data_IF_011942485413
#
_entry.id   IF_011942485413
#
_cell.length_a   1.000
_cell.length_b   1.000
_cell.length_c   1.000
_cell.angle_alpha   90.00
_cell.angle_beta   90.00
_cell.angle_gamma   90.00
#
_symmetry.space_group_name_H-M   'P 1'
#
loop_
_entity.id
_entity.type
_entity.pdbx_description
1 polymer ?
#
# COMPACT_ATOMS: atom_id res chain seq x y z
N UNK A 1 -82.72 -9.16 43.09
CA UNK A 1 -81.95 -9.60 43.37
C UNK A 1 -80.78 -9.63 41.75
N UNK A 2 -80.72 -8.15 41.35
CA UNK A 2 -80.54 -7.91 39.65
C UNK A 2 -79.62 -6.68 39.55
N UNK A 3 -78.42 -6.80 40.37
CA UNK A 3 -77.52 -6.18 40.87
C UNK A 3 -76.07 -6.47 40.21
N UNK A 4 -75.92 -8.19 40.32
CA UNK A 4 -74.56 -8.83 40.34
C UNK A 4 -74.05 -9.18 38.59
N UNK A 5 -75.23 -8.99 37.54
CA UNK A 5 -74.17 -9.47 36.57
C UNK A 5 -73.90 -8.26 35.29
N UNK A 6 -73.96 -6.83 35.77
CA UNK A 6 -73.42 -5.73 35.21
C UNK A 6 -71.58 -5.88 35.38
N UNK A 7 -71.24 -6.01 36.24
CA UNK A 7 -70.06 -6.02 36.54
C UNK A 7 -68.67 -6.84 35.99
N UNK A 8 -69.42 -8.11 35.85
CA UNK A 8 -68.17 -8.95 34.64
C UNK A 8 -68.20 -8.97 33.54
N UNK A 9 -69.52 -7.74 32.77
CA UNK A 9 -68.77 -7.82 31.72
C UNK A 9 -67.70 -6.38 31.06
N UNK A 10 -67.75 -5.45 31.69
CA UNK A 10 -66.87 -4.35 32.24
C UNK A 10 -65.60 -5.01 32.31
N UNK A 11 -65.45 -6.34 33.21
CA UNK A 11 -63.73 -6.07 33.42
C UNK A 11 -63.20 -7.79 31.97
N UNK A 12 -64.21 -7.97 31.46
CA UNK A 12 -63.50 -9.11 30.38
C UNK A 12 -63.40 -8.25 29.16
N UNK A 13 -64.36 -6.74 28.70
CA UNK A 13 -63.46 -5.72 27.80
C UNK A 13 -62.45 -5.38 28.62
N UNK A 14 -62.07 -4.85 29.53
CA UNK A 14 -60.80 -4.28 29.58
C UNK A 14 -59.45 -4.90 29.70
N UNK A 15 -59.56 -6.87 29.65
CA UNK A 15 -58.45 -7.50 29.23
C UNK A 15 -58.07 -7.68 27.82
N UNK A 16 -59.21 -7.27 27.24
CA UNK A 16 -59.13 -7.91 25.65
C UNK A 16 -58.24 -6.38 25.41
N UNK A 17 -58.29 -5.21 25.70
CA UNK A 17 -57.77 -3.84 24.91
C UNK A 17 -56.25 -4.01 25.33
N UNK A 18 -56.05 -4.96 26.37
CA UNK A 18 -54.37 -4.68 26.73
C UNK A 18 -53.35 -5.64 26.07
N UNK A 19 -54.36 -6.79 25.86
CA UNK A 19 -53.51 -7.82 25.18
C UNK A 19 -52.72 -7.33 23.67
N UNK A 20 -53.37 -6.72 23.05
CA UNK A 20 -53.36 -5.91 21.81
C UNK A 20 -52.22 -4.85 21.61
N UNK A 21 -51.95 -3.66 22.77
CA UNK A 21 -51.07 -3.44 22.97
C UNK A 21 -49.90 -3.53 23.08
N UNK A 22 -49.30 -4.72 24.05
CA UNK A 22 -48.10 -5.48 23.88
C UNK A 22 -47.47 -6.20 22.82
N UNK A 23 -48.43 -6.71 22.27
CA UNK A 23 -47.64 -7.42 20.78
C UNK A 23 -47.14 -6.44 19.64
N UNK A 24 -47.48 -5.58 19.70
CA UNK A 24 -46.65 -4.20 18.75
C UNK A 24 -45.51 -3.60 18.91
N UNK A 25 -44.80 -3.40 20.35
CA UNK A 25 -44.27 -2.90 21.06
C UNK A 25 -43.16 -3.79 21.10
N UNK A 26 -43.17 -5.15 21.16
CA UNK A 26 -42.03 -5.98 20.95
C UNK A 26 -41.82 -6.41 19.84
N UNK A 27 -41.92 -6.30 18.40
CA UNK A 27 -41.63 -6.38 17.12
C UNK A 27 -41.15 -4.94 16.85
N UNK A 28 -41.00 -4.15 17.10
CA UNK A 28 -40.77 -2.34 17.28
C UNK A 28 -38.92 -2.67 17.11
N UNK A 29 -39.06 -3.01 18.45
CA UNK A 29 -37.41 -3.33 18.82
C UNK A 29 -36.66 -4.19 18.22
N UNK A 30 -36.91 -5.73 18.23
CA UNK A 30 -36.07 -6.29 17.59
C UNK A 30 -35.74 -5.89 16.07
N UNK A 31 -36.84 -5.15 14.91
CA UNK A 31 -35.76 -4.64 13.73
C UNK A 31 -35.23 -3.42 13.58
N UNK A 32 -34.78 -2.78 14.86
CA UNK A 32 -33.62 -1.72 14.95
C UNK A 32 -32.40 -2.74 15.34
N UNK A 33 -32.40 -3.34 15.74
CA UNK A 33 -31.30 -4.38 16.61
C UNK A 33 -30.45 -4.99 15.31
N UNK A 34 -31.17 -5.39 13.82
CA UNK A 34 -30.59 -5.84 12.87
C UNK A 34 -29.97 -5.05 12.23
N UNK A 35 -30.14 -3.77 11.93
CA UNK A 35 -30.07 -2.91 10.86
C UNK A 35 -28.86 -2.59 11.18
N UNK A 36 -28.28 -2.55 12.40
CA UNK A 36 -26.85 -2.19 13.10
C UNK A 36 -25.71 -2.88 12.95
N UNK A 37 -26.21 -4.38 12.87
CA UNK A 37 -25.24 -5.11 12.67
C UNK A 37 -24.74 -5.71 11.10
N UNK A 38 -25.12 -4.72 10.31
CA UNK A 38 -25.18 -5.11 8.77
C UNK A 38 -23.80 -4.47 8.64
N UNK A 39 -23.63 -2.89 8.89
CA UNK A 39 -22.84 -1.85 8.39
C UNK A 39 -21.74 -2.25 8.85
N UNK A 40 -21.45 -2.98 9.60
CA UNK A 40 -19.89 -3.45 10.41
C UNK A 40 -19.06 -4.25 9.89
N UNK A 41 -19.50 -4.60 8.68
CA UNK A 41 -18.92 -5.97 8.04
C UNK A 41 -18.08 -5.59 6.47
N UNK A 42 -18.04 -4.48 6.35
CA UNK A 42 -16.78 -4.38 5.16
C UNK A 42 -15.82 -3.01 5.16
N UNK A 43 -15.34 -2.90 6.22
CA UNK A 43 -14.20 -2.61 6.42
C UNK A 43 -12.99 -3.75 5.98
N UNK A 44 -13.05 -3.71 4.83
CA UNK A 44 -11.52 -4.28 4.39
C UNK A 44 -10.10 -3.42 4.96
N UNK A 45 -9.80 -4.84 5.57
CA UNK A 45 -8.15 -4.42 5.64
C UNK A 45 -7.97 -3.65 5.12
N UNK A 46 -6.88 -2.37 5.32
CA UNK A 46 -6.22 -1.70 4.39
C UNK A 46 -4.80 -2.63 4.05
N UNK A 47 -4.60 -3.81 3.31
CA UNK A 47 -3.57 -4.13 3.29
C UNK A 47 -2.57 -3.86 2.49
N UNK A 48 -0.85 -3.31 3.71
CA UNK A 48 -0.15 -3.28 3.25
C UNK A 48 0.62 -3.61 2.02
N UNK A 49 0.82 -2.47 1.26
CA UNK A 49 1.44 -3.40 -0.48
C UNK A 49 2.86 -3.76 0.38
N UNK A 50 3.27 -4.66 -0.44
CA UNK A 50 4.68 -4.93 -0.35
C UNK A 50 5.37 -4.96 -1.73
N UNK A 51 6.49 -4.69 -1.81
CA UNK A 51 7.61 -4.50 -2.55
C UNK A 51 8.48 -5.67 -2.22
N UNK A 52 9.07 -6.67 -3.25
CA UNK A 52 9.78 -7.94 -3.07
C UNK A 52 10.57 -8.01 -4.39
N UNK A 53 11.62 -8.32 -4.42
CA UNK A 53 12.75 -8.97 -5.29
C UNK A 53 12.51 -10.68 -5.37
N UNK A 54 12.31 -10.77 -6.67
CA UNK A 54 12.06 -12.40 -7.53
C UNK A 54 13.35 -12.80 -7.84
N UNK A 55 13.71 -13.43 -8.11
CA UNK A 55 14.88 -14.53 -9.28
C UNK A 55 16.01 -13.19 -8.44
N UNK A 56 17.13 -13.82 -9.96
CA UNK A 56 18.50 -13.18 -9.61
C UNK A 56 19.90 -13.95 -8.87
N UNK A 57 20.51 -13.65 -8.88
CA UNK A 57 21.83 -13.79 -7.84
C UNK A 57 22.09 -12.92 -6.70
N UNK A 58 22.19 -13.61 -5.66
CA UNK A 58 22.75 -13.00 -4.22
C UNK A 58 24.03 -12.64 -4.15
N UNK A 59 24.63 -11.29 -4.20
CA UNK A 59 25.80 -11.47 -3.78
C UNK A 59 25.95 -9.69 -2.93
N UNK A 60 27.40 -9.12 -2.64
CA UNK A 60 27.37 -7.85 -1.72
C UNK A 60 27.59 -7.01 -3.15
N UNK A 61 27.66 -5.92 -2.41
CA UNK A 61 28.19 -4.46 -2.88
C UNK A 61 29.63 -4.45 -3.32
N UNK A 62 30.01 -4.25 -4.29
CA UNK A 62 31.65 -5.10 -4.29
C UNK A 62 32.72 -3.92 -3.83
N UNK A 63 33.91 -4.04 -3.89
CA UNK A 63 34.83 -3.12 -3.54
C UNK A 63 35.24 -1.71 -4.38
N UNK A 64 34.65 -1.67 -5.37
CA UNK A 64 34.67 -0.47 -6.17
C UNK A 64 33.71 0.69 -6.22
N UNK A 65 32.85 0.16 -5.83
CA UNK A 65 31.25 0.78 -5.37
C UNK A 65 31.74 1.98 -5.10
N UNK A 66 31.71 2.96 -5.82
CA UNK A 66 32.06 4.56 -4.86
C UNK A 66 30.81 5.64 -4.76
N UNK A 67 30.21 5.59 -3.42
CA UNK A 67 29.06 6.14 -2.93
C UNK A 67 29.49 7.68 -2.80
N UNK A 68 30.08 8.48 -3.59
CA UNK A 68 30.58 9.89 -3.79
C UNK A 68 29.66 10.57 -4.46
N UNK A 69 28.48 11.21 -3.72
CA UNK A 69 27.88 11.55 -4.17
C UNK A 69 26.17 11.41 -3.66
N UNK A 70 26.52 10.09 -3.74
CA UNK A 70 25.30 9.21 -3.28
C UNK A 70 24.65 9.63 -1.68
N UNK A 71 23.57 10.36 -1.23
CA UNK A 71 22.84 10.24 0.07
C UNK A 71 22.17 9.21 0.55
N UNK A 72 23.42 8.04 1.23
CA UNK A 72 23.34 6.59 1.38
C UNK A 72 22.69 5.93 1.30
N UNK A 73 21.93 4.91 1.82
CA UNK A 73 21.54 3.35 1.22
C UNK A 73 22.17 2.15 1.18
N UNK A 74 23.53 2.02 0.70
CA UNK A 74 24.35 0.57 0.83
C UNK A 74 26.16 1.28 0.80
N UNK A 75 26.45 0.37 1.62
CA UNK A 75 27.48 0.33 1.62
C UNK A 75 28.22 -1.15 1.14
N UNK A 76 30.02 -1.03 0.53
CA UNK A 76 30.69 -1.84 -0.06
C UNK A 76 30.62 -3.71 1.20
N UNK A 77 30.26 -4.42 0.46
CA UNK A 77 29.70 -5.85 1.37
C UNK A 77 27.91 -5.59 1.68
N UNK A 78 27.40 -4.94 1.91
CA UNK A 78 26.17 -4.94 2.10
C UNK A 78 25.20 -5.87 0.78
N UNK A 79 24.41 -6.55 1.64
CA UNK A 79 23.51 -7.75 0.51
C UNK A 79 22.84 -6.83 -0.90
N UNK A 80 22.91 -7.87 -2.13
CA UNK A 80 22.26 -7.11 -3.12
C UNK A 80 22.13 -8.54 -3.91
N UNK A 81 21.02 -8.46 -5.00
CA UNK A 81 20.39 -9.27 -5.89
C UNK A 81 20.85 -9.00 -7.14
N UNK A 82 21.78 -9.23 -7.96
CA UNK A 82 22.19 -9.09 -9.28
C UNK A 82 21.11 -9.76 -10.36
N UNK A 83 21.03 -8.77 -11.71
CA UNK A 83 20.06 -9.70 -12.90
C UNK A 83 21.16 -8.98 -14.07
N UNK A 84 21.12 -10.23 -14.93
CA UNK A 84 21.62 -9.97 -15.99
C UNK A 84 20.88 -10.23 -17.38
N UNK A 85 21.73 -10.80 -18.78
CA UNK A 85 20.72 -11.17 -19.50
C UNK A 85 20.30 -12.85 -19.90
N UNK A 86 20.97 -13.29 -18.53
CA UNK A 86 20.05 -14.55 -17.93
C UNK A 86 18.80 -14.87 -17.31
N UNK A 87 18.72 -13.40 -16.71
CA UNK A 87 17.26 -13.58 -15.81
C UNK A 87 16.04 -12.72 -16.34
N UNK A 88 15.30 -12.84 -17.48
CA UNK A 88 14.07 -12.70 -18.07
C UNK A 88 13.04 -13.01 -17.44
N UNK A 89 12.60 -12.19 -16.82
CA UNK A 89 11.02 -12.37 -16.09
C UNK A 89 11.30 -12.33 -14.02
N UNK A 90 11.98 -12.19 -13.62
CA UNK A 90 12.62 -12.00 -12.52
C UNK A 90 13.00 -10.33 -12.36
N UNK A 91 12.64 -10.25 -10.95
CA UNK A 91 13.31 -8.50 -10.69
C UNK A 91 12.19 -8.44 -9.37
N UNK A 92 11.99 -7.25 -9.15
CA UNK A 92 11.48 -5.79 -8.07
C UNK A 92 9.60 -6.07 -8.24
N UNK A 93 9.10 -6.60 -7.59
CA UNK A 93 7.85 -6.98 -7.90
C UNK A 93 6.94 -6.39 -6.69
N UNK A 94 5.58 -5.92 -6.68
CA UNK A 94 4.51 -5.13 -6.36
C UNK A 94 3.35 -6.01 -5.67
N UNK A 95 2.89 -6.57 -4.85
CA UNK A 95 1.82 -7.00 -4.47
C UNK A 95 0.49 -6.35 -4.90
N UNK A 96 0.08 -5.23 -5.37
CA UNK A 96 -1.06 -4.81 -5.38
C UNK A 96 -0.83 -3.20 -6.18
N UNK A 97 -1.53 -2.22 -6.78
CA UNK A 97 -1.36 -1.84 -7.39
C UNK A 97 -1.42 -0.20 -6.40
N UNK A 98 -0.30 1.07 -6.87
CA UNK A 98 0.48 1.65 -5.91
C UNK A 98 0.66 3.15 -6.91
N UNK A 99 1.06 4.01 -5.60
CA UNK A 99 2.09 5.08 -6.39
C UNK A 99 3.55 4.81 -5.55
N UNK A 100 4.40 4.06 -6.76
CA UNK A 100 5.77 4.35 -6.39
C UNK A 100 6.29 5.55 -6.58
N UNK A 101 7.46 6.07 -4.92
CA UNK A 101 8.06 7.07 -5.35
C UNK A 101 9.31 6.40 -5.71
N UNK A 102 9.97 7.22 -7.22
CA UNK A 102 11.38 6.71 -7.56
C UNK A 102 12.13 8.39 -7.41
N UNK A 103 13.12 8.08 -6.06
CA UNK A 103 14.21 9.48 -6.46
C UNK A 103 15.70 8.56 -7.15
N UNK A 104 15.77 9.62 -7.53
CA UNK A 104 17.14 9.87 -8.10
C UNK A 104 18.44 9.99 -6.76
N UNK A 105 19.43 8.88 -6.65
CA UNK A 105 20.18 9.44 -5.62
C UNK A 105 21.74 9.62 -6.14
N UNK A 106 22.00 9.29 -7.78
CA UNK A 106 23.36 9.99 -8.07
C UNK A 106 23.52 8.83 -9.35
N UNK A 107 24.95 8.97 -9.59
CA UNK A 107 25.44 8.31 -11.12
C UNK A 107 27.24 8.33 -11.00
N UNK A 108 27.40 7.65 -11.30
CA UNK A 108 29.07 7.43 -11.53
C UNK A 108 29.22 6.92 -12.99
N UNK A 109 28.57 7.42 -14.33
CA UNK A 109 28.80 6.62 -15.21
C UNK A 109 29.60 7.75 -16.91
N UNK A 110 30.65 7.48 -17.28
CA UNK A 110 31.11 7.96 -18.25
C UNK A 110 29.96 8.19 -19.57
N UNK A 111 29.07 7.41 -19.35
CA UNK A 111 27.85 7.85 -20.31
C UNK A 111 26.67 7.88 -20.41
N UNK A 112 26.16 8.41 -20.74
CA UNK A 112 24.15 8.95 -20.51
C UNK A 112 23.64 7.98 -20.27
N UNK A 113 23.33 7.95 -19.48
CA UNK A 113 21.95 6.77 -18.84
C UNK A 113 20.78 7.04 -18.36
N UNK A 114 19.72 6.40 -18.85
CA UNK A 114 18.18 6.89 -18.71
C UNK A 114 17.61 5.45 -18.04
N UNK A 115 16.86 6.44 -16.63
CA UNK A 115 15.87 5.46 -15.86
C UNK A 115 14.88 6.03 -16.64
N UNK A 116 13.70 4.74 -16.82
CA UNK A 116 12.05 4.91 -17.82
C UNK A 116 11.29 4.86 -16.98
N UNK A 117 10.36 4.95 -16.37
CA UNK A 117 9.07 4.51 -15.80
C UNK A 117 7.58 5.38 -16.56
N UNK A 118 7.28 4.85 -17.81
CA UNK A 118 6.24 5.37 -18.29
C UNK A 118 6.57 6.38 -19.62
N UNK A 119 7.85 6.67 -19.08
CA UNK A 119 8.88 7.56 -19.99
C UNK A 119 9.92 7.85 -19.21
N UNK A 120 10.92 9.03 -19.75
CA UNK A 120 12.53 8.58 -19.22
C UNK A 120 12.01 10.45 -18.09
N UNK A 121 12.54 9.36 -16.44
CA UNK A 121 12.14 10.51 -15.01
C UNK A 121 13.29 11.02 -14.92
N UNK A 122 14.60 10.24 -15.27
CA UNK A 122 16.11 10.71 -15.03
C UNK A 122 17.10 10.00 -16.07
N UNK A 123 18.31 11.39 -16.50
CA UNK A 123 18.73 11.06 -17.13
C UNK A 123 20.25 11.84 -16.57
N UNK A 124 21.29 10.71 -16.59
CA UNK A 124 22.96 10.81 -16.41
C UNK A 124 22.87 12.49 -16.14
N UNK A 125 22.63 12.89 -17.43
CA UNK A 125 23.10 14.49 -17.91
C UNK A 125 22.51 15.43 -17.50
N UNK A 126 21.18 15.22 -17.13
CA UNK A 126 20.23 16.41 -16.51
C UNK A 126 19.61 16.44 -15.21
N UNK A 127 19.56 15.30 -14.35
CA UNK A 127 18.75 15.08 -13.38
C UNK A 127 20.02 15.32 -12.27
N UNK A 128 19.26 15.96 -10.88
CA UNK A 128 20.21 16.12 -9.91
C UNK A 128 19.51 15.21 -8.26
N UNK A 129 20.52 15.35 -7.90
CA UNK A 129 20.86 14.05 -6.55
C UNK A 129 19.30 14.64 -5.66
N UNK A 130 18.58 13.95 -5.51
CA UNK A 130 17.07 14.23 -4.89
C UNK A 130 16.13 14.35 -5.57
N UNK A 131 16.46 14.52 -7.25
CA UNK A 131 14.80 14.59 -7.86
C UNK A 131 14.01 13.85 -7.65
N UNK A 132 13.01 13.34 -7.69
CA UNK A 132 11.71 12.72 -7.26
C UNK A 132 10.41 13.02 -8.80
N UNK A 133 10.05 11.40 -8.64
CA UNK A 133 8.99 11.25 -9.50
C UNK A 133 8.41 10.16 -8.90
N UNK A 134 6.50 10.55 -9.47
CA UNK A 134 5.50 9.37 -8.75
C UNK A 134 5.24 8.78 -10.09
N UNK A 135 4.84 7.56 -9.86
CA UNK A 135 4.33 6.67 -10.77
C UNK A 135 3.03 5.55 -9.85
N UNK A 136 1.98 5.77 -10.97
CA UNK A 136 0.99 5.11 -10.64
C UNK A 136 1.56 3.10 -11.11
N UNK A 137 1.57 2.18 -10.26
CA UNK A 137 1.85 1.00 -10.73
C UNK A 137 0.86 0.21 -10.25
N UNK A 138 0.26 -0.87 -11.17
CA UNK A 138 -0.68 -1.79 -11.22
C UNK A 138 0.16 -3.24 -10.09
N UNK A 139 -0.34 -4.32 -9.33
CA UNK A 139 0.19 -5.32 -8.89
C UNK A 139 0.98 -6.19 -10.00
N UNK A 140 1.95 -6.80 -9.59
CA UNK A 140 2.87 -7.37 -10.56
C UNK A 140 4.47 -6.82 -10.36
N UNK A 141 5.25 -6.85 -11.68
CA UNK A 141 6.43 -6.21 -11.64
C UNK A 141 6.40 -4.81 -11.76
N UNK A 142 7.60 -4.06 -11.40
CA UNK A 142 7.66 -2.73 -11.53
C UNK A 142 7.88 -2.06 -12.90
N UNK A 143 6.83 -1.06 -13.12
CA UNK A 143 7.50 -0.85 -15.22
C UNK A 143 8.38 -0.15 -14.95
N UNK A 144 9.62 -0.68 -14.72
CA UNK A 144 10.53 0.54 -15.07
C UNK A 144 11.70 -0.03 -16.09
N UNK A 145 13.00 0.40 -16.50
CA UNK A 145 13.68 0.32 -17.48
C UNK A 145 14.80 1.19 -17.17
N UNK A 146 16.09 0.95 -17.46
CA UNK A 146 17.50 1.39 -17.45
C UNK A 146 17.60 1.57 -19.09
N UNK A 147 18.14 2.29 -19.37
CA UNK A 147 19.00 2.30 -21.04
C UNK A 147 20.39 2.98 -20.51
N UNK A 148 20.71 2.15 -20.94
CA UNK A 148 22.62 2.17 -20.91
C UNK A 148 22.91 3.04 -22.53
N UNK A 149 23.80 4.18 -21.83
CA UNK A 149 24.27 5.15 -23.26
C UNK A 149 25.48 4.78 -23.55
N UNK A 150 26.51 3.42 -22.94
CA UNK A 150 27.45 2.86 -23.65
C UNK A 150 27.00 1.97 -24.87
N UNK A 151 26.29 1.16 -24.49
CA UNK A 151 25.98 0.06 -25.44
C UNK A 151 24.93 0.06 -26.04
N UNK A 152 23.50 1.28 -25.95
CA UNK A 152 22.59 1.21 -26.06
C UNK A 152 21.11 0.25 -26.21
N UNK A 153 21.68 -0.55 -25.38
CA UNK A 153 21.15 -1.72 -24.97
C UNK A 153 20.04 -0.72 -23.32
N UNK A 154 19.01 -2.08 -23.21
CA UNK A 154 18.09 -1.84 -22.22
C UNK A 154 17.88 -2.65 -21.29
N UNK A 155 18.08 -2.55 -19.80
CA UNK A 155 17.60 -3.53 -18.63
C UNK A 155 16.49 -2.74 -18.13
N UNK A 156 15.83 -3.88 -18.29
CA UNK A 156 13.87 -3.88 -18.70
C UNK A 156 14.13 -4.86 -16.75
N UNK A 157 13.02 -4.14 -15.61
CA UNK A 157 12.62 -4.92 -14.76
C UNK A 157 11.64 -5.94 -14.65
N UNK A 158 11.46 -7.13 -14.70
CA UNK A 158 10.71 -8.24 -14.96
C UNK A 158 10.51 -8.49 -16.47
N UNK A 159 12.08 -8.06 -17.26
CA UNK A 159 11.93 -8.25 -18.75
C UNK A 159 13.55 -8.34 -19.47
N UNK A 160 13.78 -8.50 -20.57
CA UNK A 160 14.90 -8.48 -20.99
C UNK A 160 16.05 -8.30 -20.32
N UNK A 161 17.18 -8.06 -20.21
CA UNK A 161 18.16 -7.40 -20.32
C UNK A 161 19.76 -7.54 -21.20
N UNK A 162 19.79 -6.55 -21.99
CA UNK A 162 20.82 -6.50 -23.03
C UNK A 162 22.29 -6.57 -22.56
N UNK A 163 22.42 -7.45 -22.75
CA UNK A 163 24.39 -7.54 -22.52
C UNK A 163 25.07 -6.64 -23.03
N UNK A 164 26.25 -6.09 -22.51
CA UNK A 164 26.94 -6.11 -21.37
C UNK A 164 26.04 -5.70 -19.87
N UNK A 165 24.60 -4.74 -19.85
CA UNK A 165 24.01 -4.68 -19.08
C UNK A 165 24.12 -5.63 -17.65
N UNK A 166 23.96 -4.77 -15.73
CA UNK A 166 23.42 -5.76 -15.19
C UNK A 166 22.50 -5.02 -14.72
N UNK A 167 21.77 -5.13 -13.53
CA UNK A 167 20.39 -4.62 -12.30
C UNK A 167 20.77 -5.17 -11.00
N UNK A 168 21.13 -4.21 -10.32
CA UNK A 168 21.17 -4.93 -9.08
C UNK A 168 20.18 -4.14 -8.16
N UNK A 169 19.20 -4.90 -7.00
CA UNK A 169 18.23 -4.43 -5.92
C UNK A 169 19.30 -4.73 -4.54
N UNK A 170 19.16 -3.45 -3.83
CA UNK A 170 19.45 -3.71 -2.59
C UNK A 170 18.12 -3.68 -1.58
N UNK A 171 17.83 -4.20 -0.64
CA UNK A 171 16.73 -4.19 0.40
C UNK A 171 16.99 -3.12 1.64
N UNK A 172 16.18 -2.26 1.44
CA UNK A 172 16.36 -1.04 2.86
C UNK A 172 15.48 -1.21 4.04
N UNK A 173 14.62 -2.12 3.49
CA UNK A 173 13.45 -2.40 4.08
C UNK A 173 12.24 -1.05 4.27
N UNK A 174 11.20 -1.51 5.31
CA UNK A 174 10.22 -0.86 4.98
C UNK A 174 9.77 -0.36 3.56
N UNK A 175 9.97 -1.48 2.77
CA UNK A 175 8.89 -1.34 1.54
C UNK A 175 10.15 -0.01 0.90
N UNK A 176 10.95 -0.36 1.05
CA UNK A 176 12.29 0.51 0.15
C UNK A 176 13.38 -0.27 -0.33
N UNK A 177 13.45 -0.12 -2.09
CA UNK A 177 14.43 -1.02 -2.51
C UNK A 177 15.65 0.44 -3.18
N UNK A 178 17.02 0.19 -3.64
CA UNK A 178 17.40 0.31 -4.39
C UNK A 178 17.81 -0.07 -5.35
N UNK A 179 17.32 0.44 -6.65
CA UNK A 179 17.59 -0.30 -8.33
C UNK A 179 18.77 0.32 -8.58
N UNK A 180 20.19 -0.48 -8.74
CA UNK A 180 20.97 0.15 -8.93
C UNK A 180 21.34 -0.43 -10.58
N UNK A 181 22.08 0.60 -11.60
CA UNK A 181 22.75 -0.08 -12.58
C UNK A 181 24.05 0.16 -13.22
N UNK A 182 24.31 -1.02 -14.48
CA UNK A 182 25.69 -1.27 -14.35
C UNK A 182 25.87 -1.16 -16.03
N UNK A 183 25.97 0.09 -16.63
CA UNK A 183 25.93 0.17 -18.09
C UNK A 183 26.70 -0.65 -18.99
N UNK A 184 27.55 -1.21 -18.55
CA UNK A 184 29.12 -2.25 -19.49
C UNK A 184 29.94 -1.56 -19.24
N UNK A 185 30.18 0.21 -19.41
CA UNK A 185 31.67 0.83 -19.57
C UNK A 185 32.14 0.30 -18.25
N UNK A 186 33.73 0.05 -18.77
CA UNK A 186 34.78 0.29 -17.58
C UNK A 186 35.24 -1.27 -17.31
N UNK A 187 36.25 -1.42 -16.53
CA UNK A 187 36.08 -2.23 -15.41
C UNK A 187 35.33 -2.01 -14.38
N UNK A 188 34.72 -3.48 -14.51
CA UNK A 188 33.95 -4.00 -13.42
C UNK A 188 32.81 -3.53 -12.65
N UNK A 189 31.50 -4.21 -12.75
CA UNK A 189 30.57 -3.96 -12.07
C UNK A 189 30.29 -3.87 -10.32
N UNK A 190 30.37 -2.48 -10.29
CA UNK A 190 29.87 -1.71 -9.21
C UNK A 190 28.71 -1.15 -9.14
N UNK A 191 27.78 -0.99 -10.39
CA UNK A 191 26.61 -0.79 -9.84
C UNK A 191 26.07 0.56 -9.44
N UNK A 192 27.09 1.54 -9.84
CA UNK A 192 26.72 2.88 -9.90
C UNK A 192 26.30 4.06 -10.60
N UNK A 193 26.48 3.66 -11.74
CA UNK A 193 26.53 4.31 -12.96
C UNK A 193 25.23 4.84 -13.33
N UNK A 194 23.70 4.52 -12.44
CA UNK A 194 22.43 4.69 -11.69
C UNK A 194 22.02 4.50 -10.97
N UNK A 195 22.17 4.81 -10.05
CA UNK A 195 21.60 4.38 -9.05
C UNK A 195 19.70 5.11 -8.26
N UNK A 196 18.30 4.74 -7.93
CA UNK A 196 17.37 5.10 -7.98
C UNK A 196 16.58 4.46 -7.03
N UNK A 197 16.39 5.37 -6.00
CA UNK A 197 15.24 4.41 -4.45
C UNK A 197 14.12 4.37 -4.85
N UNK A 198 13.06 3.15 -4.89
CA UNK A 198 12.38 2.99 -5.12
C UNK A 198 11.61 2.33 -3.93
N UNK A 199 10.69 2.91 -3.87
CA UNK A 199 9.77 2.97 -2.56
C UNK A 199 8.49 3.44 -2.68
N UNK A 200 7.45 2.81 -2.06
CA UNK A 200 5.66 2.81 -1.67
C UNK A 200 5.21 4.19 -1.00
N UNK A 201 5.25 4.74 -2.31
CA UNK A 201 4.16 6.53 -1.41
C UNK A 201 3.12 5.64 -0.48
N UNK A 202 3.52 5.58 0.41
CA UNK A 202 2.23 5.53 1.43
C UNK A 202 1.00 6.26 0.87
N UNK A 203 -0.40 5.60 0.45
CA UNK A 203 -1.39 6.36 0.20
C UNK A 203 -1.83 6.59 1.29
N UNK A 204 -2.28 8.01 1.78
CA UNK A 204 -2.75 8.56 2.43
C UNK A 204 -4.20 7.76 2.97
N UNK A 205 -3.84 7.07 4.11
CA UNK A 205 -5.09 6.27 4.65
C UNK A 205 -6.14 7.11 4.41
N UNK A 206 -7.11 6.29 3.63
CA UNK A 206 -8.48 6.91 3.44
C UNK A 206 -9.04 7.63 4.61
N UNK A 207 -9.84 8.80 4.88
CA UNK A 207 -10.35 9.61 5.76
C UNK A 207 -11.54 8.70 6.22
N UNK A 208 -12.08 7.68 5.54
CA UNK A 208 -12.74 6.77 6.25
C UNK A 208 -12.41 6.41 7.75
N UNK A 209 -11.11 5.73 7.48
CA UNK A 209 -10.49 5.41 9.16
C UNK A 209 -11.06 6.47 10.22
N UNK A 210 -10.76 7.89 9.92
CA UNK A 210 -11.18 8.63 10.80
C UNK A 210 -12.54 9.09 10.77
N UNK A 211 -13.22 8.61 9.83
CA UNK A 211 -15.04 9.22 10.08
C UNK A 211 -15.77 7.76 10.59
N UNK A 212 -15.03 6.44 10.51
CA UNK A 212 -15.07 5.47 11.20
C UNK A 212 -15.13 5.55 12.61
N UNK A 213 -13.77 6.08 12.98
CA UNK A 213 -13.69 6.17 14.97
C UNK A 213 -14.27 7.16 15.16
N UNK A 214 -14.69 8.23 14.44
CA UNK A 214 -15.66 9.78 15.14
C UNK A 214 -17.43 8.82 15.21
N UNK A 215 -17.46 8.42 14.21
CA UNK A 215 -18.75 7.52 13.91
C UNK A 215 -18.94 6.35 15.13
N UNK A 216 -17.91 5.85 15.55
CA UNK A 216 -18.40 4.66 16.53
C UNK A 216 -17.93 5.39 17.99
N UNK A 217 -17.63 6.53 17.89
CA UNK A 217 -17.59 7.33 19.38
C UNK A 217 -18.99 8.03 19.27
N UNK A 218 -19.18 8.34 18.42
CA UNK A 218 -20.12 9.05 18.25
C UNK A 218 -21.51 8.33 18.53
N UNK A 219 -21.53 6.93 18.28
CA UNK A 219 -22.54 5.72 18.71
C UNK A 219 -22.74 5.34 20.02
N UNK A 220 -21.60 5.63 20.57
CA UNK A 220 -21.28 4.56 22.03
C UNK A 220 -21.65 6.34 22.38
N UNK A 221 -21.51 7.28 22.40
CA UNK A 221 -21.64 8.49 23.15
C UNK A 221 -23.34 8.71 23.01
N UNK A 222 -23.97 8.49 22.12
CA UNK A 222 -25.55 8.59 22.05
C UNK A 222 -26.23 7.33 22.83
N UNK A 223 -25.32 6.33 23.02
CA UNK A 223 -26.42 5.28 23.45
C UNK A 223 -26.01 5.84 24.91
N UNK A 224 -24.85 6.36 25.51
CA UNK A 224 -24.92 6.47 26.85
C UNK A 224 -26.45 7.18 27.80
N UNK A 225 -26.42 8.50 26.48
CA UNK A 225 -27.20 9.24 27.15
C UNK A 225 -28.90 8.23 26.84
N UNK A 226 -29.30 8.11 26.05
CA UNK A 226 -30.40 7.12 26.11
C UNK A 226 -30.66 6.51 27.51
N UNK A 227 -29.54 5.66 28.04
CA UNK A 227 -29.81 5.11 29.19
C UNK A 227 -29.86 5.53 30.72
N UNK A 228 -29.08 6.96 30.49
CA UNK A 228 -29.56 7.59 31.73
C UNK A 228 -30.75 8.45 31.65
N UNK A 229 -31.93 8.48 30.62
CA UNK A 229 -32.89 9.32 30.57
C UNK A 229 -33.73 8.66 30.78
N UNK A 230 -33.76 7.28 30.70
CA UNK A 230 -34.90 6.06 31.44
C UNK A 230 -35.14 5.65 32.68
N UNK A 231 -33.73 6.11 33.30
CA UNK A 231 -33.48 5.79 34.75
C UNK A 231 -34.11 7.17 36.15
N UNK A 232 -34.55 7.91 35.37
CA UNK A 232 -34.95 9.09 35.99
C UNK A 232 -36.70 9.37 35.60
N UNK A 233 -37.50 8.51 35.38
CA UNK A 233 -38.93 8.38 35.18
C UNK A 233 -39.49 6.94 35.57
#
# INVERSE_FOLDING_TARGET
MEEREETEIECVIRRFSQCEKQGFQDMKIKLIGLALAGALLVASPASAMVLSVTGGTADTVPGNFNPTGFPGGVLIGDPITIFDSGDAGFGLSLSSAANLRFEFLGSEADFVNVFNSGGDLFSTATAAVGDVATVAAGGGFVPFSFLGGGSGGTATNGGPIDSPLLMAFADLGNNTFLAMFNDGGGPDADFDDLVVRVSVSQVPLPPAVWLLISAVLGLVSFARIRRQGQQAA
#
